data_IF_306388974920
#
_entry.id   IF_306388974920
#
_cell.length_a   1.000
_cell.length_b   1.000
_cell.length_c   1.000
_cell.angle_alpha   90.00
_cell.angle_beta   90.00
_cell.angle_gamma   90.00
#
_symmetry.space_group_name_H-M   'P 1'
#
loop_
_entity.id
_entity.type
_entity.pdbx_description
1 polymer ?
#
# COMPACT_ATOMS: atom_id res chain seq x y z
N UNK A 1 21.26 1.44 -2.71
CA UNK A 1 20.84 2.86 -2.86
C UNK A 1 20.49 3.55 -2.66
N UNK A 2 20.12 5.35 -2.19
CA UNK A 2 19.30 6.18 -1.04
C UNK A 2 19.02 7.70 -2.03
N UNK A 3 17.94 8.11 -1.33
CA UNK A 3 17.92 10.08 -1.73
C UNK A 3 17.18 9.90 -0.43
N UNK A 4 17.86 11.45 -0.03
CA UNK A 4 16.16 11.25 1.31
C UNK A 4 16.08 10.45 2.04
N UNK A 5 16.18 9.53 2.77
CA UNK A 5 16.02 8.56 3.19
C UNK A 5 17.60 7.62 4.06
N UNK A 6 17.29 7.54 4.85
CA UNK A 6 18.50 6.66 5.89
C UNK A 6 17.90 5.72 6.94
N UNK A 7 19.25 4.42 6.56
CA UNK A 7 18.56 3.46 6.84
C UNK A 7 18.47 3.48 8.49
N UNK A 8 17.82 2.98 8.92
CA UNK A 8 18.11 2.84 10.59
C UNK A 8 18.25 1.44 11.62
N UNK A 9 17.75 0.52 10.77
CA UNK A 9 17.89 -0.77 11.08
C UNK A 9 17.33 -1.90 10.18
N UNK A 10 17.55 -3.21 10.55
CA UNK A 10 16.99 -4.53 9.91
C UNK A 10 16.89 -5.57 10.55
N UNK A 11 15.79 -6.47 10.72
CA UNK A 11 16.00 -8.16 11.21
C UNK A 11 15.66 -8.87 9.93
N UNK A 12 16.60 -9.57 9.90
CA UNK A 12 16.68 -10.59 9.35
C UNK A 12 15.67 -11.83 9.55
N UNK A 13 15.25 -12.70 8.63
CA UNK A 13 14.68 -14.08 8.89
C UNK A 13 15.03 -15.40 7.33
N UNK A 14 14.58 -16.35 8.28
CA UNK A 14 14.89 -17.29 7.56
C UNK A 14 13.74 -17.92 6.30
N UNK A 15 12.90 -17.21 6.44
CA UNK A 15 11.98 -17.52 5.54
C UNK A 15 11.96 -15.69 4.65
N UNK A 16 11.12 -15.87 3.53
CA UNK A 16 10.67 -14.81 2.63
C UNK A 16 9.20 -14.14 3.57
N UNK A 17 9.45 -13.08 3.29
CA UNK A 17 8.06 -12.13 3.68
C UNK A 17 7.38 -11.71 2.80
N UNK A 18 5.94 -11.28 3.42
CA UNK A 18 5.00 -11.08 2.39
C UNK A 18 4.59 -9.18 2.82
N UNK A 19 3.36 -8.76 3.26
CA UNK A 19 3.04 -7.76 3.44
C UNK A 19 3.77 -7.43 5.01
N UNK A 20 3.41 -6.14 5.30
CA UNK A 20 3.68 -5.73 6.99
C UNK A 20 3.02 -4.60 7.12
N UNK A 21 2.26 -4.52 8.35
CA UNK A 21 1.76 -3.31 8.82
C UNK A 21 2.58 -2.88 10.34
N UNK A 22 1.78 -1.49 10.81
CA UNK A 22 2.52 -0.75 12.01
C UNK A 22 1.58 -1.17 12.82
N UNK A 23 1.72 -0.66 14.10
CA UNK A 23 0.92 -0.56 15.46
C UNK A 23 1.90 0.26 16.55
N UNK A 24 1.15 0.53 17.05
CA UNK A 24 1.87 1.90 18.14
C UNK A 24 0.72 1.64 19.59
N UNK A 25 1.71 1.33 20.96
CA UNK A 25 0.59 1.51 21.87
C UNK A 25 1.47 1.89 22.82
N UNK A 26 1.08 3.25 23.65
CA UNK A 26 1.59 3.71 24.74
C UNK A 26 3.37 4.39 24.62
N UNK A 27 3.35 4.62 23.22
CA UNK A 27 4.67 5.24 22.38
C UNK A 27 5.70 4.28 22.38
N UNK A 28 5.37 3.27 22.69
CA UNK A 28 6.23 2.20 21.65
C UNK A 28 5.61 1.66 20.18
N UNK A 29 6.20 1.53 19.40
CA UNK A 29 5.87 1.04 17.72
C UNK A 29 6.48 -0.37 17.62
N UNK A 30 5.53 -0.83 17.11
CA UNK A 30 5.92 -2.14 16.53
C UNK A 30 5.60 -2.40 14.86
N UNK A 31 6.18 -3.31 14.66
CA UNK A 31 6.23 -3.89 13.20
C UNK A 31 5.34 -5.55 13.36
N UNK A 32 4.62 -5.42 12.54
CA UNK A 32 3.41 -6.53 12.23
C UNK A 32 3.54 -6.99 10.85
N UNK A 33 4.70 -8.07 10.98
CA UNK A 33 5.39 -8.94 9.40
C UNK A 33 4.63 -10.17 9.17
N UNK A 34 4.24 -10.47 7.59
CA UNK A 34 4.00 -11.81 7.05
C UNK A 34 5.17 -12.44 6.83
N UNK A 35 5.45 -13.05 7.58
CA UNK A 35 6.23 -14.70 7.09
C UNK A 35 6.00 -16.04 6.30
N UNK A 36 6.26 -16.45 5.64
CA UNK A 36 6.19 -17.82 4.67
C UNK A 36 5.24 -18.47 5.36
N UNK A 37 6.08 -18.63 6.78
CA UNK A 37 5.56 -19.98 7.83
C UNK A 37 4.33 -19.54 9.25
N UNK A 38 4.26 -18.33 8.95
CA UNK A 38 3.38 -17.20 10.13
C UNK A 38 3.64 -15.73 10.02
N UNK A 39 3.64 -15.58 11.45
CA UNK A 39 3.34 -13.97 11.63
C UNK A 39 4.13 -13.51 12.45
N UNK A 40 5.27 -12.65 12.74
CA UNK A 40 6.34 -11.97 13.46
C UNK A 40 5.61 -10.67 14.13
N UNK A 41 5.78 -10.19 14.69
CA UNK A 41 5.79 -9.09 16.18
C UNK A 41 6.52 -8.90 16.53
N UNK A 42 7.64 -7.46 16.02
CA UNK A 42 8.71 -7.12 16.28
C UNK A 42 8.72 -5.51 17.11
N UNK A 43 8.84 -5.33 18.29
CA UNK A 43 9.19 -4.22 18.68
C UNK A 43 10.75 -3.33 18.13
N UNK A 44 9.70 -2.33 17.34
CA UNK A 44 10.86 -1.34 16.66
C UNK A 44 10.93 0.14 17.01
N UNK A 45 10.47 0.40 18.61
CA UNK A 45 10.45 1.38 19.14
C UNK A 45 11.91 2.37 19.08
N UNK A 46 13.38 0.94 19.34
CA UNK A 46 14.33 1.61 19.09
C UNK A 46 14.86 0.51 17.83
N UNK A 47 15.06 1.48 16.73
CA UNK A 47 14.79 0.90 15.13
C UNK A 47 15.94 0.44 14.94
N UNK A 48 17.27 0.93 15.78
CA UNK A 48 18.69 -0.22 15.57
C UNK A 48 18.88 -1.22 15.88
N UNK A 49 17.53 -1.78 16.83
CA UNK A 49 17.91 -2.93 17.56
C UNK A 49 16.89 -3.56 17.60
N UNK A 50 15.91 -3.98 16.68
CA UNK A 50 13.92 -4.40 16.31
C UNK A 50 14.79 -5.84 16.73
N UNK A 51 13.20 -6.20 17.97
CA UNK A 51 13.43 -7.38 19.21
C UNK A 51 12.00 -8.16 18.57
N UNK A 52 11.91 -9.39 18.41
CA UNK A 52 10.99 -9.86 18.08
C UNK A 52 10.34 -10.68 19.57
N UNK A 53 9.45 -10.39 19.39
CA UNK A 53 8.29 -10.13 20.90
C UNK A 53 7.75 -11.86 20.50
N UNK A 54 7.04 -12.04 19.62
CA UNK A 54 6.10 -13.01 19.27
C UNK A 54 6.51 -13.70 18.25
N UNK A 55 6.67 -14.81 17.48
CA UNK A 55 5.88 -15.48 16.23
C UNK A 55 5.08 -16.56 16.52
N UNK A 56 3.90 -16.49 15.47
CA UNK A 56 3.13 -17.10 15.32
C UNK A 56 3.25 -18.08 14.11
N UNK A 57 2.94 -19.53 14.50
CA UNK A 57 3.00 -20.45 13.42
C UNK A 57 1.75 -20.15 12.81
N UNK A 58 1.87 -20.37 11.36
CA UNK A 58 0.61 -21.02 10.85
C UNK A 58 1.06 -21.10 9.29
N UNK A 59 0.02 -21.49 8.16
CA UNK A 59 -0.25 -22.06 7.06
C UNK A 59 1.05 -21.79 6.44
N UNK A 60 1.39 -22.11 5.49
CA UNK A 60 2.42 -21.63 4.66
C UNK A 60 2.39 -21.21 3.04
N UNK A 61 2.36 -20.05 3.41
CA UNK A 61 2.25 -18.95 2.12
C UNK A 61 3.16 -17.71 2.00
N UNK A 62 3.29 -17.26 0.65
CA UNK A 62 4.25 -15.68 0.77
C UNK A 62 3.09 -15.18 0.32
N UNK A 63 1.93 -14.84 0.56
CA UNK A 63 0.82 -13.64 0.31
C UNK A 63 0.41 -14.16 1.57
N UNK A 64 0.64 -12.88 2.37
CA UNK A 64 -0.07 -13.27 3.48
C UNK A 64 -0.67 -11.08 3.48
N UNK A 65 -1.63 -10.77 3.81
CA UNK A 65 -1.96 -9.37 4.38
C UNK A 65 -2.40 -8.97 6.46
N UNK A 66 -1.93 -8.44 6.33
CA UNK A 66 -2.37 -7.69 7.82
C UNK A 66 -2.68 -6.38 8.19
N UNK A 67 -4.02 -6.54 8.74
CA UNK A 67 -4.01 -5.19 9.46
C UNK A 67 -4.36 -5.05 10.99
N UNK A 68 -4.69 -3.67 11.31
CA UNK A 68 -5.27 -3.78 12.69
C UNK A 68 -6.29 -3.29 12.86
N UNK A 69 -6.83 -3.37 13.86
CA UNK A 69 -8.09 -2.55 14.93
C UNK A 69 -7.88 -2.81 16.21
N UNK A 70 -8.28 -1.15 17.31
CA UNK A 70 -8.35 -1.59 18.03
C UNK A 70 -6.67 -2.05 18.91
N UNK A 71 -6.78 -3.03 19.42
CA UNK A 71 -5.63 -4.23 20.11
C UNK A 71 -5.68 -5.42 19.43
N UNK A 72 -5.97 -5.66 18.43
CA UNK A 72 -6.56 -6.70 17.45
C UNK A 72 -5.37 -6.70 15.79
N UNK A 73 -4.42 -7.68 15.65
CA UNK A 73 -3.69 -7.66 14.29
C UNK A 73 -4.61 -8.95 13.91
N UNK A 74 -5.24 -8.85 12.72
CA UNK A 74 -5.76 -9.48 11.72
C UNK A 74 -5.07 -9.84 10.38
N UNK A 75 -4.89 -11.01 10.11
CA UNK A 75 -3.98 -11.52 9.10
C UNK A 75 -5.01 -12.99 8.48
N UNK A 76 -4.25 -12.76 6.55
CA UNK A 76 -4.88 -13.46 5.92
C UNK A 76 -3.57 -14.20 5.37
N UNK A 77 -4.07 -15.37 4.73
CA UNK A 77 -2.92 -16.20 3.45
C UNK A 77 -3.88 -16.75 2.66
N UNK A 78 -3.17 -16.70 1.41
CA UNK A 78 -3.64 -17.71 0.35
C UNK A 78 -3.94 -19.16 0.30
N UNK A 79 -3.02 -19.85 1.45
CA UNK A 79 -3.18 -21.19 1.71
C UNK A 79 -4.36 -21.72 2.61
N UNK A 80 -4.82 -21.18 3.77
CA UNK A 80 -5.39 -21.69 4.28
C UNK A 80 -5.64 -21.07 6.15
N UNK A 81 -6.53 -21.48 6.75
CA UNK A 81 -6.58 -21.51 8.07
C UNK A 81 -7.53 -19.80 8.32
N UNK A 82 -8.30 -19.81 7.20
CA UNK A 82 -9.17 -18.30 7.62
C UNK A 82 -8.71 -17.11 7.82
N UNK A 83 -9.38 -16.47 8.44
CA UNK A 83 -8.62 -14.94 9.15
C UNK A 83 -8.12 -15.73 10.66
N UNK A 84 -6.78 -15.16 11.05
CA UNK A 84 -5.89 -15.24 11.65
C UNK A 84 -5.86 -13.81 12.47
N UNK A 85 -6.27 -13.93 13.86
CA UNK A 85 -6.65 -13.37 14.81
C UNK A 85 -5.28 -12.94 15.69
N UNK A 86 -4.93 -11.66 16.73
CA UNK A 86 -3.90 -12.10 17.45
C UNK A 86 -4.31 -10.88 18.44
N UNK A 87 -4.57 -10.87 19.71
CA UNK A 87 -4.16 -10.19 20.34
C UNK A 87 -2.69 -9.43 21.04
N UNK A 88 -2.50 -7.89 20.49
CA UNK A 88 -1.29 -7.43 20.29
C UNK A 88 -0.83 -7.36 22.49
N UNK A 89 -1.98 -6.77 22.60
CA UNK A 89 -1.76 -6.25 24.30
C UNK A 89 -1.32 -7.62 25.09
N UNK A 90 -1.61 -8.69 24.98
CA UNK A 90 -0.82 -9.46 25.29
C UNK A 90 0.60 -10.18 25.20
N UNK A 91 0.49 -10.50 23.53
CA UNK A 91 1.90 -10.17 23.21
C UNK A 91 2.82 -9.00 23.88
N UNK A 92 2.62 -7.55 24.07
CA UNK A 92 3.38 -6.41 24.18
C UNK A 92 3.66 -6.88 25.55
N UNK A 93 2.45 -7.45 26.48
CA UNK A 93 2.70 -7.53 28.02
C UNK A 93 3.58 -8.61 28.24
N UNK A 94 4.04 -9.44 27.63
CA UNK A 94 4.61 -10.87 28.04
C UNK A 94 4.08 -11.87 27.96
N UNK A 95 2.87 -12.32 27.46
CA UNK A 95 2.27 -12.71 27.83
C UNK A 95 2.83 -14.56 27.25
N UNK A 96 3.16 -15.17 28.17
CA UNK A 96 3.72 -16.68 27.37
C UNK A 96 2.52 -17.44 26.25
N UNK A 97 1.51 -17.46 26.36
CA UNK A 97 0.49 -17.86 25.48
C UNK A 97 -1.01 -16.90 25.25
N UNK A 98 -0.42 -15.74 24.52
CA UNK A 98 -1.11 -15.15 24.39
C UNK A 98 -2.13 -15.33 23.44
N UNK A 99 -3.77 -14.71 22.69
CA UNK A 99 -4.77 -15.16 21.94
C UNK A 99 -4.37 -15.05 20.95
N UNK A 100 -4.09 -16.44 19.97
CA UNK A 100 -4.27 -16.76 18.15
C UNK A 100 -5.38 -17.43 18.14
N UNK A 101 -6.19 -17.30 16.95
CA UNK A 101 -7.29 -17.84 16.49
C UNK A 101 -6.94 -17.78 14.79
N UNK A 102 -7.12 -18.58 14.20
CA UNK A 102 -7.83 -19.07 13.27
C UNK A 102 -9.09 -19.15 12.81
N UNK A 103 -9.57 -18.28 12.16
CA UNK A 103 -11.18 -18.13 12.33
C UNK A 103 -11.76 -18.85 10.84
N UNK A 104 -12.07 -20.31 10.82
CA UNK A 104 -12.56 -20.35 9.51
C UNK A 104 -14.17 -20.53 9.14
N UNK A 105 -14.65 -20.02 10.24
CA UNK A 105 -16.48 -20.16 10.11
C UNK A 105 -17.17 -19.07 9.81
N UNK A 106 -15.80 -18.30 9.17
CA UNK A 106 -16.42 -16.40 8.62
C UNK A 106 -17.27 -17.34 6.55
N UNK A 107 -16.87 -18.29 6.42
CA UNK A 107 -17.28 -18.53 4.97
C UNK A 107 -16.23 -18.60 4.16
N UNK A 108 -14.72 -18.46 4.39
CA UNK A 108 -13.63 -18.21 3.46
C UNK A 108 -12.85 -18.80 4.23
N UNK A 109 -11.50 -19.69 3.65
CA UNK A 109 -10.40 -20.26 4.17
C UNK A 109 -8.92 -19.88 3.81
N UNK A 110 -9.13 -18.76 2.46
CA UNK A 110 -8.36 -18.25 1.85
C UNK A 110 -8.54 -17.32 1.20
N UNK A 111 -7.80 -15.99 1.26
CA UNK A 111 -7.90 -14.64 0.65
C UNK A 111 -6.81 -13.78 0.85
N UNK A 112 -6.42 -13.04 -0.39
CA UNK A 112 -5.41 -11.93 -0.99
C UNK A 112 -5.07 -11.05 -0.36
N UNK A 113 -6.09 -10.00 0.08
CA UNK A 113 -5.81 -9.11 1.12
C UNK A 113 -6.91 -8.40 1.76
N UNK A 114 -6.94 -7.58 2.81
CA UNK A 114 -7.80 -7.09 3.55
C UNK A 114 -7.56 -5.55 3.79
N UNK A 115 -8.50 -5.11 4.36
CA UNK A 115 -8.72 -3.76 5.07
C UNK A 115 -9.53 -3.55 5.86
N UNK A 116 -9.29 -2.54 6.73
CA UNK A 116 -10.16 -2.16 8.25
C UNK A 116 -10.48 -0.74 8.54
N UNK A 117 -11.43 -0.16 8.17
CA UNK A 117 -11.91 0.92 8.52
C UNK A 117 -11.94 1.26 9.72
N UNK A 118 -11.65 2.71 9.86
CA UNK A 118 -12.00 3.41 10.89
C UNK A 118 -13.38 3.07 12.06
N UNK A 119 -14.18 2.90 11.50
CA UNK A 119 -15.77 2.46 11.73
C UNK A 119 -15.02 0.79 12.30
N UNK A 120 -14.66 -0.10 12.17
CA UNK A 120 -14.36 -1.21 12.85
C UNK A 120 -14.97 -2.18 11.73
N UNK A 121 -14.86 -1.81 10.38
CA UNK A 121 -15.21 -2.45 9.04
C UNK A 121 -14.07 -3.63 8.70
N UNK A 122 -14.49 -4.82 9.14
CA UNK A 122 -13.40 -5.53 7.52
C UNK A 122 -13.38 -5.73 6.76
N UNK A 123 -12.96 -5.69 5.66
CA UNK A 123 -13.12 -5.85 4.37
C UNK A 123 -12.22 -7.09 3.95
N UNK A 124 -12.89 -8.08 3.13
CA UNK A 124 -11.77 -9.42 2.72
C UNK A 124 -11.05 -9.07 1.22
N UNK A 125 -10.85 -9.01 0.52
CA UNK A 125 -10.77 -9.13 -0.54
C UNK A 125 -9.83 -10.37 -1.75
N UNK A 126 -10.40 -10.96 -2.50
CA UNK A 126 -9.79 -12.57 -3.24
C UNK A 126 -9.76 -13.32 -2.72
N UNK A 127 -10.64 -13.51 -1.89
CA UNK A 127 -11.05 -14.56 -0.90
C UNK A 127 -11.69 -16.11 -2.05
N UNK A 128 -11.55 -16.89 -1.38
CA UNK A 128 -12.57 -18.01 -1.80
C UNK A 128 -13.72 -18.27 -1.53
N UNK A 129 -14.38 -16.97 -1.21
CA UNK A 129 -15.99 -17.47 -1.06
C UNK A 129 -15.99 -16.80 -2.26
N UNK A 130 -17.14 -17.40 -2.99
CA UNK A 130 -17.87 -17.12 -3.99
C UNK A 130 -17.02 -16.17 -5.11
N UNK A 131 -17.31 -15.62 -6.02
CA UNK A 131 -16.00 -14.87 -7.08
C UNK A 131 -15.10 -14.17 -6.66
N UNK A 132 -14.95 -14.56 -5.38
CA UNK A 132 -13.24 -13.54 -4.61
C UNK A 132 -13.52 -11.87 -4.93
N UNK A 133 -14.88 -10.96 -4.92
CA UNK A 133 -14.95 -9.68 -4.67
C UNK A 133 -13.90 -9.54 -3.36
N UNK A 134 -15.36 -8.41 -2.22
CA UNK A 134 -15.59 -8.04 -1.23
C UNK A 134 -16.41 -8.48 -0.34
N UNK A 135 -15.61 -9.28 1.41
CA UNK A 135 -16.78 -9.52 2.04
C UNK A 135 -16.51 -8.31 3.09
N UNK A 136 -17.84 -8.63 3.31
CA UNK A 136 -17.29 -7.05 5.03
C UNK A 136 -17.95 -7.86 6.07
N UNK A 137 -17.43 -7.54 7.37
CA UNK A 137 -18.08 -8.02 8.67
C UNK A 137 -17.18 -7.19 9.52
N UNK A 138 -18.39 -6.84 10.61
CA UNK A 138 -18.00 -6.03 12.22
C UNK A 138 -17.58 -6.53 12.71
N UNK A 139 -16.26 -5.69 13.25
CA UNK A 139 -15.10 -6.15 14.37
C UNK A 139 -15.45 -5.32 15.99
N UNK A 140 -16.45 -4.35 15.89
CA UNK A 140 -16.75 -3.58 17.09
C UNK A 140 -17.62 -4.34 18.11
N UNK A 141 -18.31 -5.47 17.23
CA UNK A 141 -19.13 -5.84 18.77
C UNK A 141 -18.23 -7.20 19.30
N UNK A 142 -17.67 -7.70 18.43
CA UNK A 142 -16.55 -8.83 19.06
C UNK A 142 -15.80 -8.88 18.31
N UNK A 143 -14.37 -8.61 18.63
CA UNK A 143 -13.26 -8.69 17.23
C UNK A 143 -12.69 -9.90 17.33
N UNK A 144 -13.30 -10.91 18.53
CA UNK A 144 -12.56 -12.29 18.10
C UNK A 144 -13.61 -13.55 16.90
N UNK A 145 -14.68 -12.75 16.93
CA UNK A 145 -15.77 -13.30 16.15
C UNK A 145 -16.33 -11.84 15.10
N UNK A 146 -15.83 -12.14 13.96
CA UNK A 146 -16.45 -11.22 12.81
C UNK A 146 -17.56 -11.07 12.85
N UNK A 147 -18.54 -10.02 12.60
CA UNK A 147 -19.95 -10.31 12.21
C UNK A 147 -20.31 -10.12 10.49
N UNK A 148 -20.59 -11.20 9.53
CA UNK A 148 -21.01 -11.01 8.11
C UNK A 148 -21.49 -9.57 8.26
N UNK A 149 -21.79 -8.72 7.55
CA UNK A 149 -22.68 -7.95 7.12
C UNK A 149 -23.03 -7.61 5.21
N UNK A 150 -22.18 -8.22 4.83
CA UNK A 150 -22.53 -8.32 3.56
C UNK A 150 -21.34 -9.09 2.16
N UNK A 151 -21.62 -8.54 1.05
CA UNK A 151 -20.55 -8.94 -0.11
C UNK A 151 -20.98 -7.94 -1.02
N UNK A 152 -19.83 -7.65 -2.00
CA UNK A 152 -19.67 -7.17 -2.96
C UNK A 152 -19.28 -8.30 -3.81
N UNK A 153 -19.60 -9.04 -5.21
CA UNK A 153 -19.32 -9.95 -5.26
C UNK A 153 -19.68 -10.58 -7.09
N UNK A 154 -19.69 -9.06 -7.84
CA UNK A 154 -20.16 -8.93 -9.23
C UNK A 154 -18.53 -9.30 -10.35
N UNK A 155 -17.47 -9.80 -9.24
CA UNK A 155 -16.43 -9.90 -10.12
C UNK A 155 -15.29 -9.88 -8.91
N UNK A 156 -13.92 -10.52 -9.03
CA UNK A 156 -12.82 -10.50 -8.26
C UNK A 156 -12.33 -8.93 -8.18
N UNK A 157 -11.71 -8.66 -7.06
CA UNK A 157 -10.99 -7.63 -6.43
C UNK A 157 -9.66 -8.32 -5.89
N UNK A 158 -8.82 -8.12 -6.17
CA UNK A 158 -7.30 -8.54 -5.77
C UNK A 158 -7.06 -7.74 -4.37
N UNK A 159 -6.96 -6.11 -4.36
CA UNK A 159 -6.77 -5.52 -3.71
C UNK A 159 -7.53 -4.24 -3.34
N UNK A 160 -7.60 -3.59 -2.28
CA UNK A 160 -8.48 -2.09 -1.87
C UNK A 160 -8.74 -1.76 -0.91
N UNK A 161 -9.20 -0.40 -0.86
CA UNK A 161 -9.13 0.42 0.47
C UNK A 161 -10.41 1.24 0.63
N UNK A 162 -11.02 1.50 2.01
CA UNK A 162 -12.03 1.94 2.44
C UNK A 162 -11.87 3.53 2.76
N UNK A 163 -12.98 4.53 2.59
CA UNK A 163 -13.34 5.50 3.45
C UNK A 163 -14.31 6.12 3.47
N UNK A 164 -14.46 6.09 4.72
CA UNK A 164 -16.29 6.42 4.98
C UNK A 164 -16.92 5.19 4.08
N UNK A 165 -18.47 6.01 3.27
CA UNK A 165 -18.71 4.92 2.42
C UNK A 165 -18.34 4.47 1.32
N UNK A 166 -17.17 4.53 0.97
CA UNK A 166 -16.79 4.44 -0.62
C UNK A 166 -15.83 3.40 -0.56
N UNK A 167 -15.89 2.22 -0.93
CA UNK A 167 -14.51 0.93 -1.22
C UNK A 167 -13.83 1.87 -2.52
N UNK A 168 -12.66 1.43 -2.16
CA UNK A 168 -11.84 1.32 -4.07
C UNK A 168 -11.63 0.08 -4.17
N UNK A 169 -12.01 -0.40 -5.41
CA UNK A 169 -11.22 -1.69 -5.32
C UNK A 169 -10.25 -2.30 -6.48
N UNK A 170 -9.18 -2.81 -6.30
CA UNK A 170 -8.59 -2.81 -7.76
C UNK A 170 -8.90 -4.41 -8.48
N UNK A 171 -9.65 -4.17 -9.76
CA UNK A 171 -9.97 -5.41 -10.70
C UNK A 171 -9.03 -5.70 -11.52
N UNK A 172 -8.12 -6.26 -10.76
CA UNK A 172 -6.65 -7.08 -11.69
C UNK A 172 -6.84 -7.66 -12.84
N UNK A 173 -7.80 -8.14 -12.99
CA UNK A 173 -8.00 -9.06 -14.14
C UNK A 173 -9.25 -8.38 -15.04
N UNK A 174 -9.49 -7.57 -14.79
CA UNK A 174 -10.77 -6.57 -15.21
C UNK A 174 -9.55 -5.16 -15.43
N UNK A 175 -8.87 -4.88 -15.45
CA UNK A 175 -7.54 -3.79 -15.90
C UNK A 175 -8.12 -2.52 -15.36
N UNK A 176 -9.14 -2.65 -14.50
CA UNK A 176 -9.51 -1.33 -13.83
C UNK A 176 -9.74 -1.10 -12.34
N UNK A 177 -9.88 -0.22 -11.52
CA UNK A 177 -10.24 0.73 -10.45
C UNK A 177 -11.77 0.52 -10.65
N UNK A 178 -12.74 0.13 -9.02
CA UNK A 178 -13.72 0.37 -8.87
C UNK A 178 -13.89 0.95 -7.91
N UNK A 179 -15.07 1.92 -8.28
CA UNK A 179 -15.81 2.45 -6.81
C UNK A 179 -16.89 2.40 -6.36
N UNK A 180 -16.95 1.16 -5.47
CA UNK A 180 -18.29 1.18 -4.56
C UNK A 180 -18.53 1.59 -3.54
N UNK A 181 -19.97 2.30 -3.78
CA UNK A 181 -21.37 2.81 -2.52
C UNK A 181 -21.22 1.30 -1.50
N UNK A 182 -20.81 1.78 -0.31
CA UNK A 182 -20.45 0.53 0.68
C UNK A 182 -21.83 0.97 2.01
N UNK A 183 -22.44 2.06 1.36
CA UNK A 183 -22.91 2.54 3.07
C UNK A 183 -23.86 1.61 3.69
N UNK A 184 -24.98 0.87 2.90
CA UNK A 184 -25.78 -0.50 2.78
C UNK A 184 -24.60 -1.56 2.56
N UNK A 185 -23.67 -1.92 3.38
CA UNK A 185 -23.28 -3.56 3.34
C UNK A 185 -23.59 -4.37 2.97
N UNK A 186 -25.09 -4.82 2.75
CA UNK A 186 -26.10 -5.82 2.50
C UNK A 186 -26.50 -5.63 0.82
N UNK A 187 -26.41 -3.98 0.61
CA UNK A 187 -26.49 -3.57 -0.98
C UNK A 187 -25.51 -3.06 -1.83
N UNK A 188 -24.21 -3.29 -1.42
CA UNK A 188 -23.13 -2.39 -2.41
C UNK A 188 -23.82 -1.94 -3.57
N UNK A 189 -23.12 -0.98 -4.02
CA UNK A 189 -23.19 -0.79 -5.85
C UNK A 189 -21.92 0.15 -6.52
N UNK A 190 -21.83 -0.32 -7.70
CA UNK A 190 -21.13 0.39 -8.36
C UNK A 190 -21.21 1.95 -8.56
N UNK A 191 -20.49 3.15 -8.57
CA UNK A 191 -20.91 4.02 -8.44
C UNK A 191 -19.66 4.92 -9.38
N UNK A 192 -18.52 3.98 -9.76
CA UNK A 192 -17.35 4.57 -10.81
C UNK A 192 -16.73 3.41 -11.04
N UNK A 193 -16.13 3.46 -12.19
CA UNK A 193 -14.73 2.57 -12.51
C UNK A 193 -13.99 3.56 -13.46
N UNK A 194 -12.54 2.86 -13.44
CA UNK A 194 -12.19 3.79 -14.69
C UNK A 194 -11.00 2.85 -15.41
N UNK A 195 -10.48 2.46 -16.52
CA UNK A 195 -8.85 2.19 -16.74
C UNK A 195 -7.76 2.35 -15.93
N UNK A 196 -7.22 1.53 -15.74
CA UNK A 196 -5.41 2.11 -15.13
C UNK A 196 -4.50 1.44 -16.36
N UNK A 197 -3.50 2.52 -16.80
CA UNK A 197 -2.06 2.18 -17.28
C UNK A 197 -1.54 1.68 -18.71
N UNK A 198 -1.55 0.19 -17.34
CA UNK A 198 -1.50 -0.84 -18.01
C UNK A 198 -2.30 -1.87 -17.96
N UNK A 199 -3.72 -1.66 -17.67
CA UNK A 199 -4.40 -2.53 -17.88
C UNK A 199 -4.40 -4.44 -16.56
N UNK A 200 -3.76 -3.44 -15.53
CA UNK A 200 -3.38 -4.61 -14.59
C UNK A 200 -3.58 -3.83 -12.92
N UNK A 201 -4.84 -3.71 -12.56
CA UNK A 201 -4.76 -2.48 -11.62
C UNK A 201 -4.65 -3.53 -10.40
N UNK A 202 -3.74 -3.27 -9.68
CA UNK A 202 -3.48 -4.11 -8.62
C UNK A 202 -3.73 -3.44 -7.00
N UNK A 203 -3.38 -1.87 -6.80
CA UNK A 203 -3.29 -1.33 -5.58
C UNK A 203 -3.94 0.19 -5.43
N UNK A 204 -4.79 0.42 -4.70
CA UNK A 204 -5.28 1.88 -4.58
C UNK A 204 -5.69 2.61 -3.45
N UNK A 205 -5.33 3.90 -3.56
CA UNK A 205 -5.34 4.75 -2.15
C UNK A 205 -5.62 6.04 -2.22
N UNK A 206 -6.59 6.40 -1.65
CA UNK A 206 -7.24 7.77 -1.74
C UNK A 206 -6.39 8.89 -1.04
N UNK A 207 -6.62 10.02 -2.03
CA UNK A 207 -5.96 11.21 -0.96
C UNK A 207 -6.53 11.57 0.26
N UNK A 208 -6.22 12.25 0.99
CA UNK A 208 -6.63 12.27 2.62
C UNK A 208 -7.94 13.40 1.89
N UNK A 209 -7.70 14.25 0.99
CA UNK A 209 -9.12 15.10 0.85
C UNK A 209 -10.47 14.40 0.08
N UNK A 210 -9.70 13.45 -0.49
CA UNK A 210 -10.33 12.45 -1.41
C UNK A 210 -11.21 12.87 -2.75
N UNK A 211 -10.07 13.73 -3.04
CA UNK A 211 -9.89 14.63 -4.12
C UNK A 211 -9.22 13.22 -5.82
N UNK A 212 -8.00 12.84 -4.78
CA UNK A 212 -7.05 12.26 -6.05
C UNK A 212 -7.32 10.88 -5.86
N UNK A 213 -7.21 9.71 -6.64
CA UNK A 213 -6.82 8.60 -6.31
C UNK A 213 -4.72 8.22 -7.00
N UNK A 214 -5.05 6.95 -6.11
CA UNK A 214 -3.16 6.84 -7.15
C UNK A 214 -3.41 4.83 -7.11
N UNK A 215 -3.30 4.47 -7.94
CA UNK A 215 -3.03 3.49 -7.96
C UNK A 215 -1.86 2.73 -8.34
N UNK A 216 -1.31 1.75 -8.60
CA UNK A 216 -0.58 0.80 -9.63
C UNK A 216 -1.34 -0.59 -10.33
N UNK A 217 -0.40 -0.64 -11.11
CA UNK A 217 -0.29 -2.10 -12.12
C UNK A 217 0.73 -2.72 -11.41
N UNK A 218 0.80 -3.63 -11.11
CA UNK A 218 1.71 -4.70 -10.79
C UNK A 218 2.25 -5.66 -12.22
N UNK A 219 2.52 -4.80 -12.58
CA UNK A 219 3.59 -5.56 -14.37
C UNK A 219 4.67 -4.49 -14.57
N UNK A 220 5.57 -5.27 -15.05
CA UNK A 220 6.68 -4.75 -15.83
C UNK A 220 6.93 -3.52 -16.45
N UNK A 221 7.42 -2.51 -15.77
CA UNK A 221 7.18 -1.05 -16.81
C UNK A 221 5.58 -0.24 -16.66
N UNK A 222 5.36 -0.59 -15.12
CA UNK A 222 4.34 0.12 -15.17
C UNK A 222 4.19 1.30 -14.18
N UNK A 223 2.81 2.01 -13.57
CA UNK A 223 3.36 3.55 -13.01
C UNK A 223 2.82 3.15 -11.72
N UNK A 224 3.03 4.42 -11.14
CA UNK A 224 2.50 4.52 -9.94
C UNK A 224 0.73 5.57 -10.88
N UNK A 225 -0.22 5.81 -11.02
CA UNK A 225 -1.23 6.95 -11.82
C UNK A 225 -1.78 7.44 -10.92
N UNK A 226 -1.85 8.63 -10.85
CA UNK A 226 -3.02 9.92 -10.08
C UNK A 226 -3.94 10.09 -11.10
N UNK A 227 -5.29 9.56 -10.15
CA UNK A 227 -6.50 9.74 -11.16
C UNK A 227 -7.03 11.60 -10.18
N UNK A 228 -7.88 12.29 -10.62
CA UNK A 228 -8.53 12.98 -10.43
C UNK A 228 -9.98 12.70 -10.22
N UNK A 229 -10.60 12.34 -9.17
CA UNK A 229 -12.05 11.29 -8.81
C UNK A 229 -12.96 12.15 -7.88
N UNK A 230 -12.93 13.64 -8.10
CA UNK A 230 -13.86 14.74 -7.58
C UNK A 230 -15.17 14.72 -8.00
N UNK A 231 -15.30 14.39 -9.47
CA UNK A 231 -16.06 14.11 -10.26
C UNK A 231 -16.20 12.88 -10.47
N UNK A 232 -16.71 11.58 -10.15
CA UNK A 232 -17.25 10.07 -10.65
C UNK A 232 -17.96 10.17 -11.48
N UNK A 233 -18.37 10.66 -12.10
CA UNK A 233 -18.88 10.35 -13.68
C UNK A 233 -17.59 10.94 -14.94
N UNK A 234 -16.88 11.93 -14.55
CA UNK A 234 -15.60 12.35 -15.11
C UNK A 234 -14.21 12.12 -14.65
N UNK A 235 -13.85 10.82 -13.92
CA UNK A 235 -12.94 10.58 -13.53
C UNK A 235 -11.40 11.13 -14.81
N UNK A 236 -10.22 11.37 -14.18
CA UNK A 236 -9.37 11.66 -15.19
C UNK A 236 -7.93 11.04 -14.80
N UNK A 237 -7.44 10.83 -15.41
CA UNK A 237 -5.91 10.30 -14.97
C UNK A 237 -5.12 11.69 -15.33
N UNK A 238 -4.59 12.27 -14.41
CA UNK A 238 -4.10 13.60 -14.44
C UNK A 238 -1.99 13.38 -14.23
N UNK A 239 -1.42 12.28 -13.82
CA UNK A 239 -0.37 11.70 -13.72
C UNK A 239 0.35 10.40 -14.04
N UNK A 240 1.24 10.15 -13.97
CA UNK A 240 1.57 8.92 -13.48
C UNK A 240 3.24 9.36 -13.34
N UNK A 241 3.87 8.41 -12.53
CA UNK A 241 5.70 8.52 -12.36
C UNK A 241 5.94 6.87 -12.28
N UNK A 242 7.30 6.55 -12.57
CA UNK A 242 8.01 5.56 -12.09
C UNK A 242 9.23 6.11 -11.53
N UNK A 243 9.21 4.73 -10.23
CA UNK A 243 10.85 4.83 -9.60
C UNK A 243 12.13 5.19 -10.91
N UNK A 244 12.62 6.07 -9.69
CA UNK A 244 13.86 6.60 -10.81
C UNK A 244 14.93 5.65 -10.25
N UNK A 245 14.77 4.55 -10.95
CA UNK A 245 16.22 3.72 -10.43
C UNK A 245 16.96 3.45 -11.41
N UNK A 246 16.45 4.02 -12.59
CA UNK A 246 17.38 4.34 -14.23
C UNK A 246 16.97 3.28 -14.85
N UNK A 247 16.07 2.22 -14.69
CA UNK A 247 15.13 1.63 -15.50
C UNK A 247 13.74 1.47 -15.89
N UNK A 248 13.43 1.47 -16.91
CA UNK A 248 12.14 1.22 -17.36
C UNK A 248 11.14 0.18 -17.67
N UNK A 249 11.88 -0.94 -16.63
CA UNK A 249 11.21 -1.77 -16.05
C UNK A 249 10.66 -2.74 -14.77
N UNK A 250 10.91 -1.92 -14.47
CA UNK A 250 10.31 -1.50 -12.97
C UNK A 250 9.08 -1.73 -12.57
N UNK A 251 8.40 -2.84 -11.52
CA UNK A 251 6.82 -3.12 -11.02
C UNK A 251 6.76 -2.61 -9.65
N UNK A 252 5.67 -1.09 -9.59
CA UNK A 252 5.36 -1.13 -8.51
C UNK A 252 4.42 -1.67 -7.95
N UNK A 253 4.40 -2.09 -6.63
CA UNK A 253 3.17 -2.79 -5.65
C UNK A 253 1.96 -2.34 -4.72
N UNK A 254 2.64 -1.82 -3.18
CA UNK A 254 1.78 -1.21 -2.89
C UNK A 254 2.18 0.01 -2.81
N UNK A 255 0.99 1.08 -2.85
CA UNK A 255 1.49 2.28 -2.52
C UNK A 255 0.38 3.09 -1.46
N UNK A 256 0.61 3.72 -0.87
CA UNK A 256 0.19 4.68 0.39
C UNK A 256 0.26 5.96 0.37
N UNK A 257 -0.84 6.69 1.15
CA UNK A 257 -0.74 8.22 0.95
C UNK A 257 -0.30 8.15 2.35
N UNK A 258 0.59 9.31 2.53
CA UNK A 258 0.38 9.99 4.08
C UNK A 258 1.05 11.46 3.72
N UNK A 259 -0.63 12.06 4.12
CA UNK A 259 -0.29 13.48 3.78
C UNK A 259 -0.07 14.19 2.27
N UNK A 260 0.89 15.19 1.99
CA UNK A 260 1.53 15.24 0.79
C UNK A 260 2.21 14.40 0.01
N UNK A 261 2.58 13.01 0.40
CA UNK A 261 3.59 12.12 -0.35
C UNK A 261 2.52 10.65 -0.34
N UNK A 262 3.46 10.37 -0.92
CA UNK A 262 2.76 8.96 -1.37
C UNK A 262 4.06 8.07 -1.47
N UNK A 263 4.15 6.62 -0.44
CA UNK A 263 4.72 5.65 -0.04
C UNK A 263 4.91 4.61 -1.05
N UNK A 264 5.39 4.06 -1.65
CA UNK A 264 5.09 3.20 -3.19
C UNK A 264 6.44 1.73 -2.88
N UNK A 265 5.83 0.90 -2.64
CA UNK A 265 6.97 -0.69 -2.65
C UNK A 265 6.90 -0.64 -3.64
N UNK A 266 8.42 -1.07 -4.68
CA UNK A 266 8.45 -1.56 -6.22
C UNK A 266 9.51 -2.69 -6.19
N UNK A 267 9.31 -3.56 -5.35
CA UNK A 267 10.41 -4.60 -5.43
C UNK A 267 11.29 -5.16 -5.80
N UNK A 268 11.97 -4.50 -6.58
CA UNK A 268 13.65 -4.87 -7.21
C UNK A 268 13.95 -3.69 -6.64
N UNK A 269 13.32 -2.70 -6.95
CA UNK A 269 13.78 -0.98 -6.84
C UNK A 269 13.40 -0.61 -5.36
N UNK A 270 12.66 -1.44 -4.21
CA UNK A 270 12.73 -1.10 -2.77
C UNK A 270 11.15 -0.52 -2.88
N UNK A 271 11.88 1.17 -2.03
CA UNK A 271 10.57 1.89 -1.68
C UNK A 271 10.88 3.43 -2.12
N UNK A 272 10.10 3.93 -2.94
CA UNK A 272 9.73 5.61 -3.25
C UNK A 272 8.51 6.58 -2.35
N UNK A 273 9.48 7.39 -1.94
CA UNK A 273 8.44 8.42 -1.97
C UNK A 273 8.53 9.63 -2.67
N UNK A 274 6.88 9.70 -3.11
CA UNK A 274 6.69 10.85 -4.01
C UNK A 274 5.93 11.87 -3.59
N UNK A 275 6.23 13.30 -3.65
CA UNK A 275 5.28 14.25 -3.67
C UNK A 275 4.53 14.38 -4.69
N UNK A 276 2.94 14.22 -3.55
CA UNK A 276 1.70 14.46 -4.25
C UNK A 276 0.73 15.75 -4.29
N UNK A 277 1.78 16.61 -3.43
CA UNK A 277 0.78 18.02 -3.19
C UNK A 277 0.54 18.61 -4.63
N UNK A 278 0.95 18.69 -5.81
CA UNK A 278 0.47 18.90 -6.71
C UNK A 278 0.29 17.60 -7.80
N UNK A 279 -1.35 16.58 -7.37
CA UNK A 279 -1.07 15.41 -8.18
C UNK A 279 -1.34 15.25 -9.81
N UNK A 280 -1.40 16.75 -10.18
CA UNK A 280 -0.97 16.45 -12.02
C UNK A 280 0.46 16.82 -12.44
N UNK A 281 1.73 16.95 -11.34
CA UNK A 281 2.47 17.07 -11.74
C UNK A 281 3.56 16.02 -10.20
N UNK A 282 3.24 14.63 -10.67
CA UNK A 282 3.88 13.60 -9.55
C UNK A 282 5.76 13.93 -9.56
N UNK A 283 6.32 14.04 -8.23
CA UNK A 283 7.92 14.15 -8.31
C UNK A 283 8.50 13.58 -7.39
N UNK A 284 9.39 11.98 -7.45
CA UNK A 284 9.97 11.30 -6.53
C UNK A 284 10.48 12.36 -5.93
N UNK A 285 10.98 12.02 -4.54
CA UNK A 285 11.60 13.11 -3.49
C UNK A 285 12.40 12.65 -2.76
N UNK A 286 11.97 11.57 -2.18
CA UNK A 286 12.88 9.94 -1.61
C UNK A 286 13.02 8.45 -2.45
N UNK A 287 13.98 7.58 -1.66
CA UNK A 287 13.75 6.48 -2.39
C UNK A 287 14.81 5.47 -1.31
N UNK A 288 15.04 4.35 -1.08
CA UNK A 288 15.82 3.37 -0.49
C UNK A 288 15.98 1.89 -1.06
N UNK A 289 16.86 1.74 -1.71
CA UNK A 289 17.07 0.41 -2.27
C UNK A 289 17.20 -0.70 -1.03
N UNK A 290 16.13 -1.92 -1.52
CA UNK A 290 16.50 -2.36 -0.06
C UNK A 290 17.48 -4.03 -0.82
N UNK A 291 17.36 -4.17 -2.12
CA UNK A 291 17.66 -4.86 -2.61
C UNK A 291 18.77 -5.03 -3.64
N UNK A 292 20.12 -4.51 -3.24
CA UNK A 292 21.34 -3.69 -4.38
C UNK A 292 21.70 -5.24 -5.26
N UNK A 293 21.09 -6.01 -4.87
CA UNK A 293 21.48 -7.61 -5.98
C UNK A 293 20.80 -7.50 -7.00
N UNK A 294 18.99 -6.65 -7.00
CA UNK A 294 18.67 -6.30 -8.22
C UNK A 294 18.17 -5.62 -8.69
N UNK A 295 17.72 -5.04 -10.12
CA UNK A 295 16.61 -3.81 -9.97
C UNK A 295 15.97 -4.60 -11.56
N UNK A 296 15.02 -3.47 -11.80
CA UNK A 296 13.88 -3.60 -13.04
C UNK A 296 12.80 -4.72 -12.69
N UNK A 297 12.69 -5.43 -13.60
CA UNK A 297 11.68 -6.68 -13.71
C UNK A 297 12.06 -7.89 -13.15
N UNK A 298 11.31 -8.04 -12.34
CA UNK A 298 10.69 -9.26 -10.95
C UNK A 298 10.27 -9.10 -9.86
N UNK A 299 9.97 -10.07 -9.30
CA UNK A 299 9.20 -9.74 -7.54
C UNK A 299 10.24 -10.53 -6.78
N UNK A 300 11.32 -9.54 -6.69
CA UNK A 300 12.05 -9.84 -5.51
C UNK A 300 12.30 -8.28 -4.58
N UNK A 301 12.38 -8.45 -3.58
CA UNK A 301 13.00 -7.26 -2.90
C UNK A 301 11.86 -6.24 -1.91
N UNK A 302 11.25 -4.88 -1.95
CA UNK A 302 10.24 -4.51 -1.83
C UNK A 302 8.80 -4.95 -1.77
N UNK A 303 8.34 -6.13 -1.03
CA UNK A 303 6.67 -6.28 -0.84
C UNK A 303 5.94 -5.66 -0.71
N UNK A 304 6.02 -4.78 0.85
CA UNK A 304 5.19 -3.69 1.74
C UNK A 304 6.13 -2.74 1.90
N UNK A 305 5.71 -1.30 2.67
CA UNK A 305 5.80 -0.25 2.96
C UNK A 305 4.97 0.40 3.88
N UNK A 306 4.92 0.43 4.96
CA UNK A 306 3.94 0.99 6.13
C UNK A 306 4.64 2.16 6.58
N UNK A 307 4.42 3.73 6.40
CA UNK A 307 4.55 5.08 6.63
C UNK A 307 4.28 5.87 7.70
N UNK A 308 3.35 5.16 7.99
CA UNK A 308 2.55 6.06 9.50
C UNK A 308 2.89 5.62 10.86
N UNK A 309 4.16 5.28 11.25
CA UNK A 309 4.65 4.95 12.33
C UNK A 309 4.50 6.41 13.37
N UNK A 310 4.38 6.86 14.41
CA UNK A 310 4.22 8.00 15.06
C UNK A 310 5.56 8.58 14.90
N UNK A 311 7.06 7.25 14.81
CA UNK A 311 8.09 8.18 14.39
C UNK A 311 7.78 9.13 13.54
N UNK A 312 7.45 8.09 12.34
CA UNK A 312 7.27 9.12 11.19
C UNK A 312 8.80 7.97 10.10
N UNK A 313 9.29 6.83 11.07
CA UNK A 313 9.83 6.03 10.39
C UNK A 313 8.56 4.75 8.98
N UNK A 314 9.22 4.87 7.96
CA UNK A 314 8.82 3.89 7.29
C UNK A 314 9.13 2.12 7.52
N UNK A 315 8.28 1.15 7.69
CA UNK A 315 8.42 0.00 7.74
C UNK A 315 8.51 -0.65 6.35
N UNK A 316 9.14 -1.35 5.77
CA UNK A 316 9.34 -2.14 4.61
C UNK A 316 9.99 -3.56 4.89
N UNK A 317 8.52 -4.72 4.31
CA UNK A 317 9.40 -5.71 4.16
C UNK A 317 9.67 -6.01 2.45
N UNK A 318 11.22 -6.27 2.90
CA UNK A 318 11.51 -7.73 1.59
C UNK A 318 11.53 -8.78 1.36
N UNK A 319 11.83 -9.04 0.50
CA UNK A 319 10.89 -10.65 0.60
C UNK A 319 11.57 -12.02 0.74
N UNK A 320 13.27 -11.61 0.79
CA UNK A 320 15.01 -12.21 0.72
C UNK A 320 15.54 -11.80 2.08
N UNK A 321 15.30 -10.22 2.24
CA UNK A 321 16.43 -9.12 2.71
C UNK A 321 15.59 -9.38 4.35
N UNK A 322 14.62 -9.41 4.27
CA UNK A 322 13.72 -9.21 5.95
C UNK A 322 12.94 -7.96 6.10
N UNK A 323 12.86 -8.24 7.03
CA UNK A 323 12.71 -6.28 7.75
C UNK A 323 13.50 -5.26 7.79
N UNK A 324 13.20 -3.61 7.23
CA UNK A 324 14.12 -2.43 6.87
C UNK A 324 13.11 -1.46 7.87
N UNK A 325 13.86 -0.82 8.36
CA UNK A 325 13.23 0.04 9.20
C UNK A 325 14.24 1.62 8.47
N UNK A 326 13.72 2.34 8.06
CA UNK A 326 13.75 3.68 7.54
C UNK A 326 13.51 4.97 7.63
N UNK A 327 13.84 5.88 7.54
CA UNK A 327 14.12 7.32 8.29
C UNK A 327 13.88 8.50 6.93
N UNK A 328 12.51 9.02 6.32
CA UNK A 328 12.62 10.07 5.28
C UNK A 328 12.51 10.84 5.50
N UNK A 329 13.40 11.80 5.04
CA UNK A 329 13.35 13.16 4.87
C UNK A 329 12.19 13.34 3.77
N UNK A 330 10.70 13.36 4.42
CA UNK A 330 9.64 14.00 3.40
C UNK A 330 10.42 15.92 3.03
N UNK A 331 10.70 15.86 1.63
CA UNK A 331 10.78 17.52 1.60
C UNK A 331 10.00 17.49 0.33
N UNK A 332 9.18 18.39 0.47
CA UNK A 332 8.48 18.98 -0.80
C UNK A 332 9.31 18.97 -2.09
N UNK A 333 8.89 19.16 -3.42
CA UNK A 333 9.05 19.12 -4.72
C UNK A 333 8.91 20.85 -4.69
N UNK A 334 9.52 21.17 -5.45
CA UNK A 334 9.63 23.04 -6.22
C UNK A 334 9.12 22.84 -7.63
N UNK A 335 8.22 23.59 -7.90
CA UNK A 335 7.36 23.24 -8.86
C UNK A 335 7.70 25.07 -9.77
N UNK A 336 7.76 24.84 -11.10
CA UNK A 336 7.36 25.88 -12.10
C UNK A 336 7.30 25.80 -13.29
N UNK A 337 6.01 26.97 -13.32
CA UNK A 337 5.10 26.63 -14.12
C UNK A 337 4.87 27.98 -15.24
N UNK A 338 4.48 28.12 -16.01
CA UNK A 338 4.46 28.81 -17.04
C UNK A 338 4.03 28.74 -18.55
N UNK A 339 4.13 29.78 -19.36
CA UNK A 339 3.68 29.97 -20.86
C UNK A 339 4.48 30.07 -21.14
N UNK A 340 5.35 29.71 -22.25
CA UNK A 340 6.12 30.33 -23.55
C UNK A 340 5.41 30.34 -24.68
N UNK A 341 5.68 31.84 -24.78
CA UNK A 341 5.35 31.99 -25.93
C UNK A 341 6.38 32.90 -26.88
N UNK A 342 6.24 32.90 -28.35
CA UNK A 342 6.71 33.53 -29.16
C UNK A 342 6.52 35.38 -29.04
N UNK A 343 8.13 35.67 -28.86
CA UNK A 343 8.22 37.19 -28.53
C UNK A 343 7.73 38.15 -29.45
N UNK A 344 6.95 37.46 -30.72
CA UNK A 344 6.63 38.55 -31.90
C UNK A 344 4.71 39.04 -31.94
N UNK A 345 4.50 37.36 -31.75
CA UNK A 345 3.18 36.69 -32.09
C UNK A 345 2.44 36.67 -30.88
N UNK A 346 3.31 36.45 -29.89
CA UNK A 346 2.65 35.84 -28.58
C UNK A 346 1.66 34.69 -28.47
N UNK A 347 1.87 33.85 -29.39
CA UNK A 347 1.52 32.78 -29.74
C UNK A 347 2.46 31.12 -28.82
N UNK A 348 1.80 30.72 -28.40
CA UNK A 348 2.12 29.64 -27.49
C UNK A 348 3.21 28.70 -28.34
N UNK A 349 4.05 28.23 -27.60
CA UNK A 349 5.17 27.67 -28.47
C UNK A 349 5.22 26.33 -27.44
N UNK A 350 5.24 24.68 -28.46
CA UNK A 350 5.84 23.81 -27.89
C UNK A 350 7.15 23.47 -28.77
N UNK A 351 7.95 22.22 -28.01
CA UNK A 351 9.31 22.19 -28.29
C UNK A 351 10.31 22.46 -27.69
N UNK A 352 9.54 23.74 -26.52
CA UNK A 352 10.86 24.39 -26.57
C UNK A 352 11.80 23.93 -25.17
N UNK A 353 12.93 23.93 -25.18
CA UNK A 353 13.54 23.18 -24.12
C UNK A 353 13.63 24.30 -23.17
N UNK A 354 13.35 24.03 -22.03
CA UNK A 354 13.73 24.56 -20.88
C UNK A 354 14.26 24.33 -19.58
N UNK A 355 15.67 25.39 -19.28
CA UNK A 355 16.62 24.54 -18.46
C UNK A 355 16.45 25.82 -16.94
N UNK A 356 16.90 25.19 -16.01
CA UNK A 356 16.80 26.04 -14.53
C UNK A 356 18.71 25.98 -15.08
N UNK A 357 19.12 27.47 -14.66
CA UNK A 357 20.52 27.96 -14.75
C UNK A 357 21.13 27.17 -13.55
N UNK A 358 22.33 26.47 -13.48
CA UNK A 358 22.99 25.69 -12.03
C UNK A 358 22.60 24.79 -11.88
N UNK A 359 20.90 24.12 -12.18
CA UNK A 359 21.02 22.80 -12.02
C UNK A 359 20.96 22.05 -13.29
N UNK A 360 20.27 20.65 -13.07
CA UNK A 360 20.89 19.52 -14.53
C UNK A 360 19.76 18.99 -14.45
N UNK A 361 18.99 20.24 -14.61
CA UNK A 361 17.20 19.73 -14.93
C UNK A 361 16.75 20.85 -16.52
N UNK A 362 16.18 19.95 -17.35
CA UNK A 362 15.61 20.48 -18.30
C UNK A 362 14.07 19.50 -18.74
N UNK A 363 13.29 20.07 -19.37
CA UNK A 363 12.00 20.20 -19.91
C UNK A 363 11.22 20.76 -21.14
N UNK A 364 11.07 20.12 -22.12
CA UNK A 364 10.35 20.65 -23.15
C UNK A 364 8.69 21.29 -22.89
N UNK A 365 8.40 22.71 -23.28
CA UNK A 365 6.85 23.06 -23.52
C UNK A 365 6.44 22.05 -24.54
N UNK A 366 4.98 21.53 -23.90
CA UNK A 366 4.06 20.64 -24.45
C UNK A 366 3.14 22.04 -25.61
#
# INVERSE_FOLDING_TARGET
QSLNTTFLGQRSYSEELSDIWGYEKAGSEYALVGVYNGISVVDVTNPSTPVELAFFIGYESIWRDLKTWGDYLYCINESNGGLQIVNLTEVISGDLNPTYIENTDLGFTTAHNIFIDKSGVLYVFGSNYSNGGCEMYDLTTDPENPIFLGVFDDYYFHDGMVRGDTLWGGAIYGGVFSVIDVSDKSNPEIIGSHSTPNTFSHNCWISDDGDYLFTTDEVSGAYVAAYDVSDLDNIQEVDRIQAWSGYTDVIPHNTHVDGDFIVTSYYRDGVSVVDISNPSNLIEVGYYDTSDDFSGNGFNGAWGAYPWLPSGNILVSDIENGLFIIEPKYTNASFLEGIITDAITGAPMSNVMVQIVGANYSSYSE
#
